data_IF_179287091773
#
_entry.id   IF_179287091773
#
_cell.length_a   1.000
_cell.length_b   1.000
_cell.length_c   1.000
_cell.angle_alpha   90.00
_cell.angle_beta   90.00
_cell.angle_gamma   90.00
#
_symmetry.space_group_name_H-M   'P 1'
#
loop_
_entity.id
_entity.type
_entity.pdbx_description
1 polymer ?
#
# COMPACT_ATOMS: atom_id res chain seq x y z
N UNK A 1 -13.25 -14.80 -5.63
CA UNK A 1 -12.73 -13.81 -5.46
C UNK A 1 -13.46 -12.44 -6.48
N UNK A 2 -13.99 -13.13 -7.50
CA UNK A 2 -15.07 -12.03 -8.54
C UNK A 2 -16.46 -11.55 -8.03
N UNK A 3 -17.34 -12.66 -7.50
CA UNK A 3 -18.89 -11.99 -6.91
C UNK A 3 -18.39 -11.15 -5.75
N UNK A 4 -17.62 -11.08 -4.93
CA UNK A 4 -17.37 -9.82 -3.92
C UNK A 4 -17.07 -8.67 -4.67
N UNK A 5 -16.34 -8.66 -6.00
CA UNK A 5 -15.73 -7.60 -6.16
C UNK A 5 -17.11 -6.93 -7.20
N UNK A 6 -17.77 -7.50 -7.63
CA UNK A 6 -19.16 -7.47 -8.02
C UNK A 6 -20.22 -6.82 -7.05
N UNK A 7 -20.15 -7.64 -6.00
CA UNK A 7 -21.25 -6.82 -4.88
C UNK A 7 -20.67 -5.39 -4.63
N UNK A 8 -19.35 -5.45 -4.18
CA UNK A 8 -19.05 -4.06 -3.97
C UNK A 8 -19.27 -3.18 -4.73
N UNK A 9 -18.84 -3.27 -6.55
CA UNK A 9 -18.79 -2.40 -7.46
C UNK A 9 -20.66 -1.96 -7.34
N UNK A 10 -21.55 -3.17 -7.55
CA UNK A 10 -23.04 -3.10 -7.28
C UNK A 10 -23.61 -1.80 -5.82
N UNK A 11 -22.57 -1.79 -5.15
CA UNK A 11 -22.56 -0.79 -3.80
C UNK A 11 -22.48 0.31 -4.15
N UNK A 12 -21.79 0.45 -5.02
CA UNK A 12 -21.26 2.59 -5.22
C UNK A 12 -19.64 2.08 -4.69
N UNK A 13 -18.84 1.50 -4.12
CA UNK A 13 -18.20 1.52 -3.48
C UNK A 13 -17.01 1.05 -4.52
N UNK A 14 -15.90 1.52 -3.76
CA UNK A 14 -14.19 1.33 -4.57
C UNK A 14 -13.33 0.42 -4.23
N UNK A 15 -12.74 -0.28 -4.39
CA UNK A 15 -11.69 -0.63 -4.09
C UNK A 15 -10.23 -0.99 -4.65
N UNK A 16 -9.16 -0.79 -3.54
CA UNK A 16 -7.93 -0.68 -3.69
C UNK A 16 -7.30 -2.00 -3.82
N UNK A 17 -6.13 -2.55 -4.85
CA UNK A 17 -5.18 -3.46 -4.48
C UNK A 17 -4.22 -2.58 -4.03
N UNK A 18 -3.13 -3.48 -3.85
CA UNK A 18 -1.47 -2.96 -3.52
C UNK A 18 -0.61 -3.59 -4.71
N UNK A 19 0.44 -2.39 -4.92
CA UNK A 19 1.48 -2.61 -5.83
C UNK A 19 2.56 -2.75 -4.65
N UNK A 20 3.06 -2.03 -3.76
CA UNK A 20 4.30 -2.33 -2.49
C UNK A 20 3.96 -2.79 -1.50
N UNK A 21 4.45 -3.25 -1.00
CA UNK A 21 4.46 -4.00 0.62
C UNK A 21 5.62 -3.68 1.37
N UNK A 22 5.71 -4.07 2.47
CA UNK A 22 6.62 -3.93 3.64
C UNK A 22 6.62 -5.62 4.12
N UNK A 23 5.64 -6.65 4.06
CA UNK A 23 5.63 -7.98 3.99
C UNK A 23 5.73 -7.85 6.04
N UNK A 24 5.33 -6.87 6.70
CA UNK A 24 4.71 -6.53 8.27
C UNK A 24 4.21 -7.47 8.82
N UNK A 25 3.27 -8.10 7.91
CA UNK A 25 2.41 -9.19 8.68
C UNK A 25 2.56 -11.21 8.64
N UNK A 26 4.19 -10.96 7.54
CA UNK A 26 4.52 -12.02 7.51
C UNK A 26 6.18 -11.80 8.69
N UNK A 27 6.47 -11.01 9.25
CA UNK A 27 7.11 -11.23 10.01
C UNK A 27 7.22 -10.14 11.19
N UNK A 28 6.87 -9.90 12.65
CA UNK A 28 6.53 -8.77 12.86
C UNK A 28 7.86 -8.06 13.22
N UNK A 29 8.76 -9.25 13.46
CA UNK A 29 9.85 -8.66 13.96
C UNK A 29 11.20 -8.01 13.17
N UNK A 30 10.62 -7.29 11.72
CA UNK A 30 11.28 -6.79 10.76
C UNK A 30 11.97 -5.63 11.70
N UNK A 31 12.66 -5.05 11.12
CA UNK A 31 13.26 -3.48 12.01
C UNK A 31 12.34 -2.59 11.06
N UNK A 32 12.48 -1.57 11.42
CA UNK A 32 11.73 -0.32 10.56
C UNK A 32 12.79 -0.11 9.55
N UNK A 33 13.97 0.15 9.22
CA UNK A 33 14.49 -0.16 8.38
C UNK A 33 14.42 -1.15 7.27
N UNK A 34 14.43 -2.27 7.53
CA UNK A 34 14.14 -3.58 6.52
C UNK A 34 12.86 -3.36 6.29
N UNK A 35 11.80 -2.79 6.71
CA UNK A 35 10.42 -2.84 6.57
C UNK A 35 10.32 -1.41 5.23
N UNK A 36 10.55 -0.57 5.57
CA UNK A 36 11.31 0.39 4.38
C UNK A 36 12.06 0.11 3.31
N UNK A 37 13.24 -0.48 3.29
CA UNK A 37 13.57 -1.12 2.27
C UNK A 37 12.78 -2.30 1.25
N UNK A 38 12.11 -2.87 2.23
CA UNK A 38 11.02 -3.51 1.11
C UNK A 38 10.26 -2.23 0.14
N UNK A 39 9.78 -1.45 1.04
CA UNK A 39 8.65 -0.23 -0.06
C UNK A 39 8.77 -0.17 -0.85
N UNK A 40 10.35 0.80 -0.34
CA UNK A 40 11.51 1.94 -1.44
C UNK A 40 11.46 0.70 -2.53
N UNK A 41 11.83 -0.07 -2.49
CA UNK A 41 12.31 -1.00 -3.54
C UNK A 41 11.17 -1.62 -4.34
N UNK A 42 10.24 -1.69 -4.09
CA UNK A 42 8.85 -1.44 -5.05
C UNK A 42 8.27 -0.57 -5.55
N UNK A 43 8.40 0.95 -4.83
CA UNK A 43 8.15 1.76 -5.26
C UNK A 43 8.82 2.93 -5.91
N UNK A 44 10.26 2.66 -6.32
CA UNK A 44 11.61 2.81 -7.27
C UNK A 44 11.27 2.38 -8.61
N UNK A 45 10.34 1.01 -8.53
CA UNK A 45 9.87 0.49 -10.14
C UNK A 45 8.96 0.48 -10.53
N UNK A 46 8.30 1.60 -9.99
CA UNK A 46 6.74 1.99 -10.57
C UNK A 46 6.73 3.67 -10.79
N UNK A 47 6.04 4.39 -11.57
CA UNK A 47 5.58 5.69 -11.43
C UNK A 47 4.48 5.50 -10.51
N UNK A 48 3.87 5.05 -10.07
CA UNK A 48 2.54 5.02 -8.93
C UNK A 48 2.46 3.73 -8.15
N UNK A 49 2.74 4.24 -6.90
CA UNK A 49 2.22 3.27 -5.77
C UNK A 49 0.99 3.43 -4.94
N UNK A 50 0.45 1.94 -4.94
CA UNK A 50 -0.32 1.95 -3.49
C UNK A 50 0.24 0.93 -2.41
N UNK A 51 0.46 1.16 -1.07
CA UNK A 51 1.22 0.50 -0.77
C UNK A 51 0.75 0.27 0.77
N UNK A 52 0.96 -1.50 0.67
CA UNK A 52 0.22 -1.95 2.09
C UNK A 52 1.20 -1.79 3.02
N UNK A 53 0.46 -1.88 4.41
CA UNK A 53 1.16 -2.02 5.60
C UNK A 53 -0.25 -2.32 6.33
N UNK A 54 -0.09 -2.92 7.56
CA UNK A 54 -0.73 -3.32 8.22
C UNK A 54 -0.34 -2.24 9.78
N UNK A 55 -1.86 -2.46 10.57
CA UNK A 55 -2.04 -1.28 11.83
C UNK A 55 -2.43 -2.45 13.12
N UNK A 56 -1.86 -3.11 12.96
CA UNK A 56 -2.18 -4.10 14.16
C UNK A 56 -1.56 -3.74 15.38
N UNK A 57 -1.61 -4.67 16.34
CA UNK A 57 -1.20 -4.53 18.05
C UNK A 57 0.75 -4.73 17.52
N UNK A 58 0.83 -5.90 17.04
CA UNK A 58 1.95 -6.91 16.68
C UNK A 58 2.87 -6.29 15.55
N UNK A 59 2.62 -4.74 14.76
CA UNK A 59 3.45 -4.20 13.98
C UNK A 59 3.48 -3.16 14.46
N UNK A 60 4.29 -2.76 15.84
CA UNK A 60 4.84 -1.46 16.31
C UNK A 60 5.69 -0.96 14.87
N UNK A 61 6.64 -2.11 14.58
CA UNK A 61 7.89 -1.41 13.92
C UNK A 61 7.22 -0.51 12.51
N UNK A 62 6.54 -1.14 12.07
CA UNK A 62 5.36 -0.24 10.74
C UNK A 62 5.20 1.18 11.40
N UNK A 63 4.54 1.72 12.36
CA UNK A 63 4.59 3.00 13.03
C UNK A 63 5.63 3.35 13.42
N UNK A 64 6.52 2.59 13.82
CA UNK A 64 7.99 3.63 13.89
C UNK A 64 8.41 4.14 12.64
N UNK A 65 8.60 2.95 11.58
CA UNK A 65 8.90 2.77 9.91
C UNK A 65 8.07 4.39 9.23
N UNK A 66 7.24 4.89 9.72
CA UNK A 66 6.62 5.24 8.53
C UNK A 66 6.74 6.84 8.56
N UNK A 67 7.33 7.42 9.98
CA UNK A 67 7.67 8.84 9.48
C UNK A 67 9.13 8.84 8.90
N UNK A 68 10.14 8.23 9.46
CA UNK A 68 11.51 8.15 8.55
C UNK A 68 11.24 8.09 6.44
N UNK A 69 9.95 6.97 6.79
CA UNK A 69 9.76 6.55 4.72
C UNK A 69 8.92 7.52 4.38
N UNK A 70 7.64 8.50 5.47
CA UNK A 70 7.77 9.28 4.31
C UNK A 70 8.68 10.64 3.88
N UNK A 71 9.26 10.69 4.73
CA UNK A 71 10.76 11.80 4.64
C UNK A 71 11.14 11.52 3.67
N UNK A 72 11.70 9.94 3.75
CA UNK A 72 12.94 9.68 2.66
C UNK A 72 11.63 9.62 0.97
N UNK A 73 10.79 9.22 0.76
CA UNK A 73 9.80 9.28 -0.38
C UNK A 73 9.86 10.58 -0.83
N UNK A 74 9.39 11.55 0.31
CA UNK A 74 9.34 13.11 -0.29
C UNK A 74 11.19 13.52 -0.84
N UNK A 75 11.78 13.35 -0.13
CA UNK A 75 13.14 13.80 -0.49
C UNK A 75 13.62 13.30 -2.11
N UNK A 76 13.12 12.21 -2.37
CA UNK A 76 13.30 11.69 -3.39
C UNK A 76 12.43 12.09 -4.72
N UNK A 77 11.47 12.86 -4.45
CA UNK A 77 10.36 13.56 -5.12
C UNK A 77 9.04 13.34 -5.17
N UNK A 78 8.55 11.92 -4.71
CA UNK A 78 7.58 11.42 -4.67
C UNK A 78 6.36 12.08 -4.29
N UNK A 79 5.38 12.55 -4.42
CA UNK A 79 4.07 12.96 -3.91
C UNK A 79 3.28 11.92 -3.29
N UNK A 80 2.75 12.09 -1.89
CA UNK A 80 2.13 10.93 -1.10
C UNK A 80 0.45 11.72 -1.10
N UNK A 81 -0.26 10.97 -1.73
CA UNK A 81 -1.22 11.65 -2.06
C UNK A 81 -2.48 10.77 -1.01
N UNK A 82 -3.71 11.53 -0.67
CA UNK A 82 -4.31 10.66 -0.03
C UNK A 82 -5.57 9.76 -1.14
N UNK A 83 -6.24 8.76 -0.92
CA UNK A 83 -7.25 8.02 -1.52
C UNK A 83 -8.20 8.64 -1.60
N UNK A 84 -8.85 9.24 -2.87
CA UNK A 84 -10.15 10.03 -2.99
C UNK A 84 -10.98 9.11 -4.05
N UNK A 85 -12.20 9.35 -3.90
CA UNK A 85 -13.09 8.96 -5.34
C UNK A 85 -12.50 9.09 -6.55
N UNK A 86 -11.69 10.46 -6.79
CA UNK A 86 -10.74 10.55 -8.04
C UNK A 86 -9.58 9.31 -8.09
N UNK A 87 -9.02 8.69 -7.45
CA UNK A 87 -7.90 8.09 -7.26
C UNK A 87 -8.49 6.67 -7.84
N UNK A 88 -7.35 6.84 -9.48
CA UNK A 88 -7.08 5.67 -10.32
C UNK A 88 -6.99 4.23 -9.25
N UNK A 89 -8.06 3.19 -9.58
CA UNK A 89 -7.69 2.07 -8.05
C UNK A 89 -6.95 1.31 -9.01
N UNK A 90 -6.20 0.44 -8.57
CA UNK A 90 -5.32 -0.70 -8.96
C UNK A 90 -5.95 -2.40 -8.59
N UNK A 91 -6.56 -3.05 -9.49
CA UNK A 91 -6.78 -4.53 -9.11
C UNK A 91 -5.93 -5.40 -9.27
N UNK A 92 -5.49 -6.11 -8.57
CA UNK A 92 -4.92 -7.70 -9.10
C UNK A 92 -6.00 -8.44 -9.88
N UNK A 93 -7.41 -8.66 -9.80
CA UNK A 93 -7.86 -9.19 -10.74
C UNK A 93 -8.96 -8.32 -11.56
N UNK A 94 -8.77 -8.58 -12.67
CA UNK A 94 -9.31 -7.44 -13.65
C UNK A 94 -10.95 -8.16 -13.61
N UNK A 95 -11.65 -7.11 -13.28
CA UNK A 95 -13.55 -7.49 -13.84
C UNK A 95 -13.19 -7.18 -14.89
N UNK A 96 -13.54 -7.39 -16.11
CA UNK A 96 -14.21 -7.47 -17.41
C UNK A 96 -15.34 -6.97 -17.42
N UNK A 97 -16.12 -5.93 -18.46
CA UNK A 97 -17.12 -5.43 -18.52
C UNK A 97 -18.38 -6.77 -19.24
#
# INVERSE_FOLDING_TARGET
IKPYIRYVNKKGLLYFDWNALNEDAVNFEQSPQQLNKKILKDVRRQKTSIVLMHDLHETTNTVKALDPLIKTLKKEGYQILPITKNTKPLHHVSIDK
#
